data_IF_410272617015
#
_entry.id   IF_410272617015
#
_cell.length_a   1.000
_cell.length_b   1.000
_cell.length_c   1.000
_cell.angle_alpha   90.00
_cell.angle_beta   90.00
_cell.angle_gamma   90.00
#
_symmetry.space_group_name_H-M   'P 1'
#
loop_
_entity.id
_entity.type
_entity.pdbx_description
1 polymer ?
#
# COMPACT_ATOMS: atom_id res chain seq x y z
N UNK A 1 -18.57 9.59 8.04
CA UNK A 1 -17.02 8.44 7.62
C UNK A 1 -17.12 7.65 7.06
N UNK A 2 -16.95 7.32 5.80
CA UNK A 2 -16.74 6.27 5.55
C UNK A 2 -16.26 5.29 6.13
N UNK A 3 -16.88 3.97 6.65
CA UNK A 3 -15.83 2.94 7.33
C UNK A 3 -15.33 2.31 6.13
N UNK A 4 -14.28 2.69 5.86
CA UNK A 4 -13.04 1.92 5.03
C UNK A 4 -13.05 0.25 5.73
N UNK A 5 -13.42 -0.39 5.27
CA UNK A 5 -13.23 -1.68 6.04
C UNK A 5 -11.91 -2.48 4.78
N UNK A 6 -10.70 -1.60 5.49
CA UNK A 6 -9.44 -2.21 5.57
C UNK A 6 -9.53 -3.95 6.26
N UNK A 7 -8.35 -4.49 5.50
CA UNK A 7 -8.58 -5.78 6.24
C UNK A 7 -7.18 -5.57 6.94
N UNK A 8 -8.38 -4.88 8.01
CA UNK A 8 -7.15 -5.13 9.74
C UNK A 8 -7.11 -6.04 10.72
N UNK A 9 -6.25 -6.58 11.37
CA UNK A 9 -5.82 -7.41 12.45
C UNK A 9 -5.86 -6.47 13.60
N UNK A 10 -7.06 -7.49 14.50
CA UNK A 10 -7.56 -6.27 15.49
C UNK A 10 -6.37 -6.51 16.49
N UNK A 11 -5.34 -6.66 16.78
CA UNK A 11 -4.64 -6.78 17.19
C UNK A 11 -2.88 -5.80 17.01
N UNK A 12 -3.70 -5.05 16.16
CA UNK A 12 -2.34 -3.84 15.62
C UNK A 12 -2.76 -2.44 16.42
N UNK A 13 -2.05 -1.71 16.73
CA UNK A 13 -1.77 -0.48 17.80
C UNK A 13 -2.30 0.24 16.50
N UNK A 14 -2.74 1.39 17.09
CA UNK A 14 -2.99 2.82 16.27
C UNK A 14 -1.86 3.19 15.25
N UNK A 15 -1.08 3.34 16.13
CA UNK A 15 -0.01 3.71 15.01
C UNK A 15 0.54 2.57 14.22
N UNK A 16 0.24 1.16 14.20
CA UNK A 16 0.44 0.35 13.55
C UNK A 16 -0.59 0.68 12.35
N UNK A 17 -2.10 0.58 12.72
CA UNK A 17 -3.16 0.54 11.95
C UNK A 17 -2.65 2.18 10.80
N UNK A 18 -2.16 3.42 11.50
CA UNK A 18 -1.58 4.36 10.64
C UNK A 18 -0.61 3.89 9.27
N UNK A 19 0.01 3.33 9.62
CA UNK A 19 1.27 2.67 8.93
C UNK A 19 0.55 1.97 8.24
N UNK A 20 -0.22 0.55 8.15
CA UNK A 20 -1.04 0.74 7.13
C UNK A 20 -1.92 0.84 6.32
N UNK A 21 -2.65 1.99 6.70
CA UNK A 21 -3.81 3.08 5.96
C UNK A 21 -2.70 3.54 5.11
N UNK A 22 -1.42 4.39 5.37
CA UNK A 22 -0.85 5.13 4.56
C UNK A 22 -0.28 4.41 3.50
N UNK A 23 -0.09 2.98 3.51
CA UNK A 23 0.66 2.49 2.44
C UNK A 23 -0.65 2.52 1.63
N UNK A 24 -1.76 2.25 1.67
CA UNK A 24 -3.27 2.34 1.51
C UNK A 24 -3.16 3.49 0.05
N UNK A 25 -3.52 4.45 0.83
CA UNK A 25 -3.84 5.63 0.14
C UNK A 25 -2.53 5.90 -0.52
N UNK A 26 -1.16 5.61 -0.14
CA UNK A 26 0.01 5.94 -1.20
C UNK A 26 -0.34 5.09 -2.38
N UNK A 27 -1.18 3.99 -2.67
CA UNK A 27 -1.14 2.99 -3.52
C UNK A 27 -2.32 3.72 -4.31
N UNK A 28 -3.18 4.00 -3.89
CA UNK A 28 -4.48 4.77 -4.58
C UNK A 28 -3.97 5.90 -4.89
N UNK A 29 -2.90 7.05 -4.73
CA UNK A 29 -2.40 7.73 -5.43
C UNK A 29 -1.87 7.51 -5.97
N UNK A 30 -1.23 6.19 -6.16
CA UNK A 30 -0.20 6.04 -7.46
C UNK A 30 -1.17 5.39 -8.63
N UNK A 31 -1.83 4.99 -8.90
CA UNK A 31 -3.06 5.18 -9.72
C UNK A 31 -3.91 6.19 -9.70
N UNK A 32 -4.55 6.89 -9.07
CA UNK A 32 -5.19 8.44 -9.57
C UNK A 32 -4.62 9.64 -9.71
N UNK A 33 -3.84 9.76 -9.09
CA UNK A 33 -2.87 11.54 -9.01
C UNK A 33 -1.17 11.20 -10.02
N UNK A 34 -0.72 9.86 -9.40
CA UNK A 34 0.79 9.50 -8.91
C UNK A 34 1.12 9.88 -7.78
N UNK A 35 2.16 9.54 -7.83
CA UNK A 35 2.77 9.82 -6.40
C UNK A 35 4.41 10.10 -6.51
N UNK A 36 5.79 10.40 -5.62
CA UNK A 36 6.88 10.36 -5.63
C UNK A 36 6.69 8.79 -5.12
N UNK A 37 7.68 7.73 -6.29
CA UNK A 37 8.33 6.49 -5.84
C UNK A 37 8.93 6.72 -4.53
N UNK A 38 9.60 7.14 -4.34
CA UNK A 38 10.44 7.19 -2.80
C UNK A 38 9.74 7.80 -1.67
N UNK A 39 8.05 8.48 -1.92
CA UNK A 39 6.99 8.33 -1.21
C UNK A 39 6.62 7.18 -0.80
N UNK A 40 6.41 6.48 -1.81
CA UNK A 40 5.03 5.16 -1.90
C UNK A 40 6.44 4.45 -1.29
N UNK A 41 7.76 4.26 -1.40
CA UNK A 41 8.66 2.93 -0.84
C UNK A 41 8.86 3.49 0.56
N UNK A 42 8.30 4.57 0.92
CA UNK A 42 8.71 4.99 2.30
C UNK A 42 7.11 4.27 3.09
N UNK A 43 5.96 4.86 2.57
CA UNK A 43 4.82 4.07 3.18
C UNK A 43 4.68 2.45 3.44
N UNK A 44 5.74 1.86 2.22
CA UNK A 44 5.49 0.41 2.08
C UNK A 44 6.93 -0.13 3.02
N UNK A 45 7.75 0.59 3.43
CA UNK A 45 8.67 0.17 4.46
C UNK A 45 8.21 0.37 5.95
N UNK A 46 7.17 1.57 6.02
CA UNK A 46 6.21 1.56 7.71
C UNK A 46 5.26 0.73 7.30
N UNK A 47 4.67 -0.02 6.42
CA UNK A 47 3.56 -1.13 6.64
C UNK A 47 4.55 -2.33 6.72
N UNK A 48 5.75 -2.66 6.27
CA UNK A 48 6.64 -4.28 6.27
C UNK A 48 7.18 -3.88 7.62
N UNK A 49 7.07 -2.65 8.69
CA UNK A 49 7.37 -2.94 10.06
C UNK A 49 6.49 -3.81 10.73
N UNK A 50 5.09 -3.42 10.58
CA UNK A 50 3.99 -4.27 11.03
C UNK A 50 3.43 -5.54 10.62
N UNK A 51 3.40 -5.62 8.92
CA UNK A 51 3.05 -6.70 7.87
C UNK A 51 4.28 -7.79 7.71
N UNK A 52 5.03 -8.33 8.61
CA UNK A 52 6.66 -8.90 8.17
C UNK A 52 6.36 -10.46 7.42
N UNK A 53 5.25 -10.79 7.46
CA UNK A 53 5.25 -12.32 6.62
C UNK A 53 4.65 -11.91 5.14
N UNK A 54 5.35 -12.14 3.94
CA UNK A 54 5.30 -12.13 2.54
C UNK A 54 3.78 -12.93 2.54
N UNK A 55 3.47 -14.23 3.11
CA UNK A 55 2.42 -14.51 2.83
C UNK A 55 0.89 -13.62 3.03
N UNK A 56 0.82 -13.04 4.19
CA UNK A 56 0.34 -11.99 5.12
C UNK A 56 0.03 -10.72 3.93
N UNK A 57 0.94 -10.25 3.57
CA UNK A 57 1.49 -9.24 2.36
C UNK A 57 0.24 -9.65 1.27
N UNK A 58 0.58 -10.73 0.54
CA UNK A 58 0.09 -11.18 -0.35
C UNK A 58 -1.39 -10.93 -0.40
N UNK A 59 -2.51 -12.03 1.03
CA UNK A 59 -3.63 -11.37 1.53
C UNK A 59 -3.64 -10.57 1.55
N UNK A 60 -3.57 -9.29 2.04
CA UNK A 60 -4.36 -8.24 1.99
C UNK A 60 -3.80 -7.48 0.60
N UNK A 61 -2.95 -7.50 0.23
CA UNK A 61 -3.08 -6.87 -1.14
C UNK A 61 -4.06 -7.48 -2.19
N UNK A 62 -3.99 -8.81 -2.48
CA UNK A 62 -4.91 -9.37 -2.78
C UNK A 62 -6.67 -9.23 -2.54
N UNK A 63 -6.65 -8.93 -1.01
CA UNK A 63 -8.14 -8.45 -0.72
C UNK A 63 -8.89 -6.83 -1.09
N UNK A 64 -7.26 -5.97 -1.15
CA UNK A 64 -7.60 -4.60 -1.66
C UNK A 64 -7.47 -4.43 -2.92
N UNK A 65 -6.78 -4.89 -3.70
CA UNK A 65 -7.09 -5.40 -5.01
C UNK A 65 -8.14 -5.56 -5.62
N UNK A 66 -8.92 -6.67 -5.00
CA UNK A 66 -10.06 -7.18 -4.81
C UNK A 66 -11.50 -6.11 -5.30
N UNK A 67 -11.00 -4.98 -4.07
CA UNK A 67 -12.09 -3.60 -3.21
C UNK A 67 -11.97 -2.68 -4.78
N UNK A 68 -10.60 -2.22 -4.77
CA UNK A 68 -9.98 -1.08 -5.86
C UNK A 68 -9.83 -1.34 -7.00
N UNK A 69 -9.59 -2.59 -7.86
CA UNK A 69 -8.64 -2.77 -8.91
C UNK A 69 -7.10 -2.60 -8.84
N UNK A 70 -6.75 -1.79 -7.65
CA UNK A 70 -4.92 -1.66 -7.87
C UNK A 70 -4.23 -2.58 -7.16
N UNK A 71 -3.34 -2.92 -8.02
CA UNK A 71 -2.67 -3.84 -7.76
C UNK A 71 -1.08 -3.20 -6.94
N UNK A 72 -0.97 -3.99 -5.25
CA UNK A 72 0.14 -3.43 -4.64
C UNK A 72 1.00 -3.80 -4.94
N UNK A 73 1.49 -4.94 -5.65
CA UNK A 73 2.85 -5.86 -6.17
C UNK A 73 3.09 -5.55 -7.70
N UNK A 74 2.09 -4.84 -8.18
CA UNK A 74 2.60 -4.00 -9.64
C UNK A 74 3.37 -2.37 -9.59
N UNK A 75 2.97 -1.94 -8.36
CA UNK A 75 2.67 -0.64 -7.73
C UNK A 75 4.45 -0.86 -6.87
N UNK A 76 4.37 -1.81 -6.33
CA UNK A 76 6.00 -1.67 -5.59
C UNK A 76 6.91 -2.38 -6.76
N UNK A 77 6.71 -3.09 -7.41
CA UNK A 77 7.55 -3.56 -8.45
C UNK A 77 8.61 -2.24 -9.15
N UNK A 78 7.26 -1.57 -9.87
CA UNK A 78 7.37 -0.11 -10.46
C UNK A 78 8.64 0.96 -9.58
N UNK A 79 7.95 1.23 -8.36
CA UNK A 79 8.81 1.82 -7.40
C UNK A 79 9.86 0.94 -7.18
N UNK A 80 10.29 0.58 -7.24
CA UNK A 80 11.70 -0.24 -6.77
C UNK A 80 12.85 -0.16 -7.82
N UNK A 81 12.03 -0.04 -9.24
CA UNK A 81 12.41 0.00 -10.45
C UNK A 81 13.22 1.19 -10.65
N UNK A 82 12.32 2.19 -10.31
CA UNK A 82 12.52 3.98 -10.65
C UNK A 82 12.17 4.34 -9.60
N UNK A 83 12.85 4.47 -8.22
CA UNK A 83 13.27 5.27 -6.81
C UNK A 83 12.85 6.42 -7.09
N UNK A 84 13.76 7.14 -7.62
CA UNK A 84 13.72 8.74 -8.18
C UNK A 84 12.90 9.56 -9.11
N UNK A 85 11.88 8.76 -9.38
CA UNK A 85 10.58 8.96 -10.39
C UNK A 85 9.41 8.87 -9.96
N UNK A 86 8.52 9.96 -10.51
CA UNK A 86 7.16 9.93 -10.18
C UNK A 86 6.18 8.54 -10.40
N UNK A 87 5.81 7.82 -9.40
CA UNK A 87 5.52 6.63 -9.64
C UNK A 87 3.58 7.31 -10.21
N UNK A 88 3.15 6.07 -11.47
CA UNK A 88 1.95 6.55 -11.83
C UNK A 88 1.70 5.15 -12.56
N UNK A 89 0.92 4.25 -11.70
CA UNK A 89 0.33 3.22 -12.56
C UNK A 89 -0.67 3.83 -13.56
N UNK A 90 -1.12 3.02 -14.12
CA UNK A 90 -2.03 2.76 -15.05
C UNK A 90 -2.98 1.44 -14.91
N UNK A 91 -4.16 1.64 -14.65
CA UNK A 91 -5.06 0.70 -14.20
C UNK A 91 -5.93 -0.47 -15.32
#
# INVERSE_FOLDING_TARGET
MQDYQYPLDMEWTKEEIILVVNLWQALEDSYEKGISAEKFLQTYQGFKTVVKSIGEERKLGREFEKLSGYSLYKAVKQAKAHPDKKLKMKG
#
